data_IF_933101472063
#
_entry.id   IF_933101472063
#
_cell.length_a   1.000
_cell.length_b   1.000
_cell.length_c   1.000
_cell.angle_alpha   90.00
_cell.angle_beta   90.00
_cell.angle_gamma   90.00
#
_symmetry.space_group_name_H-M   'P 1'
#
loop_
_entity.id
_entity.type
_entity.pdbx_description
1 polymer ?
#
# COMPACT_ATOMS: atom_id res chain seq x y z
N UNK A 1 26.30 -20.50 -10.81
CA UNK A 1 26.27 -19.37 -9.15
C UNK A 1 25.64 -18.51 -9.82
N UNK A 2 23.63 -18.40 -8.86
CA UNK A 2 22.60 -17.85 -9.63
C UNK A 2 22.15 -17.47 -8.10
N UNK A 3 22.88 -16.26 -7.67
CA UNK A 3 22.39 -15.50 -6.72
C UNK A 3 20.79 -14.98 -6.56
N UNK A 4 20.00 -15.63 -5.52
CA UNK A 4 19.03 -15.81 -4.82
C UNK A 4 19.02 -14.19 -4.44
N UNK A 5 18.10 -13.56 -5.65
CA UNK A 5 17.62 -11.85 -5.19
C UNK A 5 15.92 -12.55 -4.12
N UNK A 6 15.94 -12.92 -3.08
CA UNK A 6 15.38 -13.43 -2.16
C UNK A 6 15.77 -11.72 -0.63
N UNK A 7 15.20 -10.74 -1.82
CA UNK A 7 15.16 -9.49 -0.52
C UNK A 7 14.20 -9.54 0.26
N UNK A 8 14.28 -10.58 1.21
CA UNK A 8 13.36 -10.00 2.21
C UNK A 8 12.62 -9.00 2.32
N UNK A 9 11.31 -9.41 2.76
CA UNK A 9 9.91 -9.58 3.05
C UNK A 9 9.98 -9.41 4.51
N UNK A 10 10.42 -8.62 5.34
CA UNK A 10 10.18 -8.39 7.02
C UNK A 10 8.94 -8.37 6.76
N UNK A 11 8.52 -9.01 7.73
CA UNK A 11 6.57 -8.31 8.02
C UNK A 11 7.15 -7.23 8.79
N UNK A 12 6.69 -5.99 8.73
CA UNK A 12 7.05 -5.10 9.69
C UNK A 12 5.18 -4.95 10.07
N UNK A 13 5.18 -4.41 11.10
CA UNK A 13 3.72 -4.43 11.97
C UNK A 13 3.60 -2.85 11.23
N UNK A 14 3.20 -2.92 10.68
CA UNK A 14 2.48 -1.10 10.02
C UNK A 14 1.97 -0.16 11.19
N UNK A 15 2.23 1.13 11.49
CA UNK A 15 2.24 1.71 12.63
C UNK A 15 1.23 2.77 12.04
N UNK A 16 0.64 3.65 13.09
CA UNK A 16 0.34 4.89 12.83
C UNK A 16 1.26 6.19 12.51
N UNK A 17 1.10 6.91 11.58
CA UNK A 17 2.03 7.38 10.99
C UNK A 17 3.12 6.84 10.06
N UNK A 18 3.02 5.90 9.63
CA UNK A 18 3.95 5.14 8.41
C UNK A 18 3.23 5.18 7.62
N UNK A 19 4.14 5.63 6.57
CA UNK A 19 4.09 6.15 4.92
C UNK A 19 4.13 4.24 4.55
N UNK A 20 2.86 3.84 3.74
CA UNK A 20 2.63 3.04 3.16
C UNK A 20 1.96 3.05 1.60
N UNK A 21 2.30 2.16 0.61
CA UNK A 21 1.59 1.86 -0.86
C UNK A 21 0.79 1.31 -0.76
N UNK A 22 -0.50 1.52 -1.65
CA UNK A 22 -1.84 0.84 -1.55
C UNK A 22 -1.70 -0.38 -3.01
N UNK A 23 -1.82 -0.93 -2.67
CA UNK A 23 -2.01 -1.43 -4.47
C UNK A 23 -2.93 -1.44 -5.69
N UNK A 24 -2.39 -1.21 -6.22
CA UNK A 24 -3.55 -0.22 -7.08
C UNK A 24 -4.71 -0.95 -7.88
N UNK A 25 -5.04 -2.30 -7.58
CA UNK A 25 -6.10 -3.57 -7.95
C UNK A 25 -7.08 -2.57 -7.11
N UNK A 26 -6.87 -2.66 -5.95
CA UNK A 26 -8.03 -2.04 -4.69
C UNK A 26 -8.32 -1.11 -4.93
N UNK A 27 -7.63 0.13 -5.40
CA UNK A 27 -8.02 1.66 -6.21
C UNK A 27 -8.80 1.19 -7.31
N UNK A 28 -8.10 1.13 -8.52
CA UNK A 28 -8.49 1.35 -9.95
C UNK A 28 -7.79 0.01 -10.49
N UNK A 29 -8.49 -0.74 -10.72
CA UNK A 29 -8.97 -1.75 -11.65
C UNK A 29 -8.30 -1.57 -12.94
N UNK A 30 -8.67 -0.94 -13.52
CA UNK A 30 -8.42 -0.05 -14.79
C UNK A 30 -6.64 0.13 -15.20
N UNK A 31 -6.59 1.06 -14.45
CA UNK A 31 -5.15 1.51 -14.02
C UNK A 31 -4.31 0.49 -13.93
N UNK A 32 -4.92 -0.67 -13.15
CA UNK A 32 -3.72 -1.90 -13.00
C UNK A 32 -3.04 -2.72 -14.53
N UNK A 33 -4.31 -2.47 -15.46
CA UNK A 33 -4.37 -3.31 -16.69
C UNK A 33 -3.17 -3.15 -17.81
N UNK A 34 -2.69 -3.87 -17.38
CA UNK A 34 -1.29 -4.60 -18.56
C UNK A 34 0.12 -4.89 -18.11
N UNK A 35 0.53 -5.63 -18.57
CA UNK A 35 2.51 -6.27 -18.23
C UNK A 35 2.98 -4.78 -17.76
N UNK A 36 3.05 -3.80 -17.84
CA UNK A 36 3.70 -2.79 -17.57
C UNK A 36 3.09 -1.50 -17.06
N UNK A 37 1.93 -1.80 -16.25
CA UNK A 37 1.32 -1.09 -15.15
C UNK A 37 1.62 -1.00 -14.32
N UNK A 38 1.76 -0.18 -13.45
CA UNK A 38 2.09 -0.06 -12.26
C UNK A 38 1.10 -0.87 -11.10
N UNK A 39 2.22 -1.29 -10.28
CA UNK A 39 1.37 -2.52 -9.43
C UNK A 39 1.05 -1.73 -7.86
N UNK A 40 1.53 -1.04 -7.69
CA UNK A 40 0.97 0.24 -6.69
C UNK A 40 1.14 1.74 -6.74
N UNK A 41 -0.22 2.05 -5.88
CA UNK A 41 -0.17 3.65 -5.78
C UNK A 41 0.07 4.27 -5.41
N UNK A 42 0.04 5.64 -5.02
CA UNK A 42 0.96 6.59 -4.67
C UNK A 42 0.67 5.99 -3.17
N UNK A 43 1.71 7.45 -2.44
CA UNK A 43 1.68 6.58 -0.85
C UNK A 43 0.59 7.39 -0.25
N UNK A 44 0.08 6.49 0.62
CA UNK A 44 -0.79 7.25 1.83
C UNK A 44 0.05 7.06 3.36
N UNK A 45 -0.50 7.81 4.33
CA UNK A 45 -0.13 7.77 5.85
C UNK A 45 -1.55 7.00 5.87
N UNK A 46 -0.96 6.12 7.31
CA UNK A 46 -1.65 5.16 8.46
C UNK A 46 -2.21 6.42 9.16
N UNK A 47 -3.50 6.81 9.13
CA UNK A 47 -3.96 7.11 10.48
C UNK A 47 -4.55 6.70 11.33
N UNK A 48 -5.21 5.68 11.18
CA UNK A 48 -5.33 4.79 12.08
C UNK A 48 -5.51 3.01 11.87
N UNK A 49 -5.24 2.09 12.73
CA UNK A 49 -5.36 1.24 12.70
C UNK A 49 -6.61 0.22 13.34
N UNK A 50 -7.74 -0.06 12.42
CA UNK A 50 -8.56 -0.56 13.11
C UNK A 50 -8.60 -1.93 13.21
N UNK A 51 -7.73 -3.08 12.95
CA UNK A 51 -7.68 -4.32 13.27
C UNK A 51 -5.91 -4.77 12.69
N UNK A 52 -5.66 -5.62 13.24
CA UNK A 52 -4.29 -6.11 12.19
C UNK A 52 -4.50 -6.42 10.74
N UNK A 53 -3.58 -5.68 9.85
CA UNK A 53 -4.37 -5.98 8.48
C UNK A 53 -5.26 -4.87 7.61
N UNK A 54 -5.95 -4.14 8.62
CA UNK A 54 -7.05 -3.15 8.02
C UNK A 54 -6.68 -1.82 8.71
N UNK A 55 -6.22 -0.88 8.03
CA UNK A 55 -5.27 0.38 8.13
C UNK A 55 -6.67 1.50 7.45
N UNK A 56 -7.03 2.58 8.13
CA UNK A 56 -7.50 3.64 7.48
C UNK A 56 -6.06 4.68 6.78
N UNK A 57 -6.65 5.13 5.88
CA UNK A 57 -5.56 5.47 5.26
C UNK A 57 -5.98 7.03 5.11
N UNK A 58 -5.17 7.74 5.10
CA UNK A 58 -5.01 9.88 4.33
C UNK A 58 -3.99 9.25 3.18
N UNK A 59 -4.34 10.46 2.23
CA UNK A 59 -3.70 11.23 1.46
C UNK A 59 -2.37 12.29 2.28
N UNK A 60 -1.41 11.83 1.42
CA UNK A 60 -0.24 12.85 1.55
C UNK A 60 -0.75 14.05 2.44
N UNK A 61 -1.57 14.92 1.43
CA UNK A 61 -2.38 16.16 1.61
C UNK A 61 -3.58 15.68 2.85
N UNK A 62 -3.50 15.03 3.99
CA UNK A 62 -4.55 14.87 4.55
C UNK A 62 -5.88 14.12 4.81
N UNK A 63 -6.21 14.24 2.80
CA UNK A 63 -7.82 13.52 2.90
C UNK A 63 -7.83 12.40 3.28
N UNK A 64 -8.71 11.93 3.87
CA UNK A 64 -9.28 10.26 4.62
C UNK A 64 -9.86 9.53 3.48
N UNK A 65 -8.98 8.45 2.64
CA UNK A 65 -9.86 7.96 1.82
C UNK A 65 -11.53 7.07 2.45
N UNK A 66 -12.15 6.88 1.37
CA UNK A 66 -13.45 6.92 1.83
C UNK A 66 -13.43 4.88 1.97
N UNK A 67 -13.80 4.28 2.83
CA UNK A 67 -13.95 3.03 3.34
C UNK A 67 -14.45 2.29 2.32
N UNK A 68 -13.88 1.08 1.82
CA UNK A 68 -14.39 0.76 0.60
C UNK A 68 -15.08 -1.25 1.27
#
# INVERSE_FOLDING_TARGET
MTKLHNWIFCPRQARTSDLVLRKIEVSDLTRARGKLAPNWEDPYWIIDIVREGTYRLATIEGEQLPRI
#
